data_IF_036410170944
#
_entry.id   IF_036410170944
#
_cell.length_a   1.000
_cell.length_b   1.000
_cell.length_c   1.000
_cell.angle_alpha   90.00
_cell.angle_beta   90.00
_cell.angle_gamma   90.00
#
_symmetry.space_group_name_H-M   'P 1'
#
loop_
_entity.id
_entity.type
_entity.pdbx_description
1 polymer ?
#
# COMPACT_ATOMS: atom_id res chain seq x y z
N UNK A 1 19.64 -17.83 -12.74
CA UNK A 1 18.47 -17.44 -13.57
C UNK A 1 16.87 -17.81 -12.18
N UNK A 2 16.23 -17.00 -11.39
CA UNK A 2 15.53 -17.65 -10.70
C UNK A 2 14.09 -18.10 -11.60
N UNK A 3 13.93 -18.96 -12.32
CA UNK A 3 12.68 -19.29 -12.90
C UNK A 3 11.39 -19.31 -11.85
N UNK A 4 11.12 -18.02 -11.22
CA UNK A 4 10.26 -17.95 -9.97
C UNK A 4 9.32 -18.34 -10.72
N UNK A 5 8.30 -19.35 -10.85
CA UNK A 5 7.71 -19.95 -10.56
C UNK A 5 6.38 -19.62 -10.13
N UNK A 6 5.48 -18.82 -10.16
CA UNK A 6 4.95 -17.87 -9.00
C UNK A 6 3.30 -18.82 -9.14
N UNK A 7 3.29 -19.15 -8.10
CA UNK A 7 1.97 -19.87 -8.31
C UNK A 7 0.88 -18.65 -8.08
N UNK A 8 -0.15 -19.37 -8.01
CA UNK A 8 -1.57 -18.31 -7.86
C UNK A 8 -1.82 -17.80 -6.42
N UNK A 9 -1.18 -19.04 -5.96
CA UNK A 9 -1.05 -18.75 -4.11
C UNK A 9 0.20 -17.84 -3.79
N UNK A 10 1.33 -17.89 -4.73
CA UNK A 10 2.39 -16.60 -4.25
C UNK A 10 1.86 -14.96 -4.60
N UNK A 11 1.15 -15.39 -5.75
CA UNK A 11 0.52 -13.96 -6.23
C UNK A 11 -0.61 -13.32 -5.29
N UNK A 12 -1.70 -14.57 -4.87
CA UNK A 12 -2.59 -13.95 -3.59
C UNK A 12 -1.83 -13.38 -2.27
N UNK A 13 -0.82 -14.04 -1.83
CA UNK A 13 0.14 -14.06 -0.95
C UNK A 13 0.89 -12.90 -0.89
N UNK A 14 1.45 -12.81 -1.56
CA UNK A 14 2.17 -11.02 -2.08
C UNK A 14 0.73 -10.02 -2.36
N UNK A 15 0.21 -10.20 -2.64
CA UNK A 15 -1.05 -8.94 -2.65
C UNK A 15 -1.29 -8.62 -1.53
N UNK A 16 -1.73 -9.83 -0.41
CA UNK A 16 -2.10 -9.64 0.81
C UNK A 16 -1.06 -9.03 1.69
N UNK A 17 0.12 -9.44 1.60
CA UNK A 17 1.37 -8.55 2.11
C UNK A 17 1.36 -7.23 1.90
N UNK A 18 1.56 -6.85 0.42
CA UNK A 18 1.22 -5.49 0.22
C UNK A 18 0.38 -4.58 0.68
N UNK A 19 -1.19 -5.35 0.87
CA UNK A 19 -2.04 -4.36 1.78
C UNK A 19 -1.86 -4.48 3.27
N UNK A 20 -1.87 -4.97 3.78
CA UNK A 20 -1.09 -5.21 5.00
C UNK A 20 -0.13 -3.95 4.93
N UNK A 21 1.15 -4.46 4.49
CA UNK A 21 2.12 -2.82 4.20
C UNK A 21 1.32 -1.81 4.21
N UNK A 22 0.68 -1.92 3.45
CA UNK A 22 -0.43 -0.31 2.47
C UNK A 22 -0.72 0.08 4.15
N UNK A 23 -1.46 -0.49 4.70
CA UNK A 23 -2.25 -0.27 6.54
C UNK A 23 -1.30 0.31 7.35
N UNK A 24 0.17 -0.44 7.34
CA UNK A 24 0.65 -0.41 8.11
C UNK A 24 1.58 1.32 8.29
N UNK A 25 1.74 1.48 6.39
CA UNK A 25 2.55 2.95 6.11
C UNK A 25 1.44 4.01 6.84
N UNK A 26 -0.11 3.56 6.58
CA UNK A 26 -0.94 4.67 6.09
C UNK A 26 -1.17 4.98 8.10
N UNK A 27 -1.67 3.93 8.91
CA UNK A 27 -1.60 3.96 10.25
C UNK A 27 -0.01 4.68 10.58
N UNK A 28 1.31 4.47 10.23
CA UNK A 28 2.36 4.95 10.94
C UNK A 28 2.32 6.72 10.58
N UNK A 29 1.85 7.00 9.49
CA UNK A 29 1.70 8.35 8.70
C UNK A 29 0.70 8.49 9.24
N UNK A 30 -0.63 8.68 9.61
CA UNK A 30 -0.94 8.80 11.16
C UNK A 30 -0.78 9.22 12.41
N UNK A 31 -0.17 8.63 13.12
CA UNK A 31 0.84 8.69 13.95
C UNK A 31 1.46 10.05 14.05
N UNK A 32 2.20 10.00 13.25
CA UNK A 32 3.08 11.02 13.46
C UNK A 32 2.64 12.28 13.10
N UNK A 33 1.33 12.55 12.38
CA UNK A 33 0.80 13.81 12.11
C UNK A 33 0.03 14.18 13.32
N UNK A 34 -0.78 13.54 14.23
CA UNK A 34 -1.34 13.31 15.42
C UNK A 34 -0.42 14.21 16.40
N UNK A 35 1.22 13.38 16.30
CA UNK A 35 2.31 13.83 17.09
C UNK A 35 2.73 15.44 16.53
N UNK A 36 3.14 15.78 15.58
CA UNK A 36 3.13 16.92 15.04
C UNK A 36 2.30 18.09 15.69
N UNK A 37 0.74 17.82 15.08
CA UNK A 37 0.34 18.54 15.88
C UNK A 37 0.01 18.91 16.80
N UNK A 38 -0.26 17.71 17.78
CA UNK A 38 0.54 17.83 19.73
C UNK A 38 1.35 18.70 19.84
N UNK A 39 2.62 18.67 19.04
CA UNK A 39 3.80 19.54 19.17
C UNK A 39 3.28 20.78 19.14
N UNK A 40 3.06 20.95 17.77
CA UNK A 40 2.75 22.52 17.22
C UNK A 40 1.88 23.03 18.29
N UNK A 41 0.74 22.62 18.87
CA UNK A 41 -0.52 23.27 19.49
C UNK A 41 0.24 23.18 20.89
N UNK A 42 1.60 22.69 21.29
CA UNK A 42 2.19 22.93 22.51
C UNK A 42 2.85 23.68 22.89
N UNK A 43 3.59 24.24 21.55
CA UNK A 43 4.10 25.92 21.52
C UNK A 43 5.98 25.64 21.53
N UNK A 44 6.11 23.96 20.84
CA UNK A 44 7.56 23.99 20.03
C UNK A 44 7.53 24.55 19.19
N UNK A 45 7.53 25.73 18.87
CA UNK A 45 7.37 26.58 17.62
C UNK A 45 7.05 28.27 17.94
N UNK A 46 7.68 29.27 17.44
CA UNK A 46 7.24 30.71 17.49
C UNK A 46 5.71 30.83 16.61
N UNK A 47 4.82 31.59 16.81
CA UNK A 47 3.88 31.48 16.11
C UNK A 47 3.74 31.43 14.40
N UNK A 48 4.70 32.38 13.69
CA UNK A 48 5.27 31.83 12.69
C UNK A 48 5.43 30.52 11.87
N UNK A 49 6.56 30.58 12.72
CA UNK A 49 7.54 28.94 12.59
C UNK A 49 6.50 27.39 12.49
N UNK A 50 5.59 27.84 13.63
CA UNK A 50 4.28 26.87 14.06
C UNK A 50 3.37 26.36 13.03
N UNK A 51 3.07 27.71 12.26
CA UNK A 51 2.31 27.64 11.23
C UNK A 51 2.87 27.00 9.55
N UNK A 52 4.20 27.69 9.26
CA UNK A 52 4.54 27.13 8.20
C UNK A 52 5.05 25.10 8.71
N UNK A 53 5.45 24.71 9.04
CA UNK A 53 5.79 23.65 9.94
C UNK A 53 4.67 22.87 9.65
N UNK A 54 3.81 22.91 10.53
CA UNK A 54 2.17 22.12 10.42
C UNK A 54 1.42 22.32 8.67
N UNK A 55 1.54 23.20 7.80
CA UNK A 55 1.49 23.17 6.97
C UNK A 55 2.38 22.65 5.64
N UNK A 56 3.34 22.41 6.09
CA UNK A 56 4.83 21.60 5.49
C UNK A 56 4.38 20.10 5.33
N UNK A 57 4.33 19.86 6.85
CA UNK A 57 4.04 18.39 7.23
C UNK A 57 2.74 17.41 7.06
N UNK A 58 1.26 18.42 6.56
CA UNK A 58 0.31 18.28 6.15
C UNK A 58 -0.08 17.58 4.72
N UNK A 59 0.98 18.77 3.60
CA UNK A 59 1.39 18.63 2.23
C UNK A 59 2.22 16.78 1.80
N UNK A 60 3.32 16.91 3.37
CA UNK A 60 3.73 15.83 3.16
C UNK A 60 2.92 14.44 3.37
N UNK A 61 2.37 14.53 4.45
CA UNK A 61 1.37 13.41 4.97
C UNK A 61 0.29 13.15 3.68
N UNK A 62 -0.42 14.28 2.91
CA UNK A 62 -1.28 14.21 1.58
C UNK A 62 -0.32 13.66 0.60
N UNK A 63 0.86 13.62 0.45
CA UNK A 63 1.58 13.46 -0.58
C UNK A 63 2.05 11.76 -0.52
N UNK A 64 2.34 11.05 0.99
CA UNK A 64 2.95 9.99 1.21
C UNK A 64 1.62 8.96 1.44
N UNK A 65 0.56 9.06 1.24
CA UNK A 65 -0.91 8.87 1.57
C UNK A 65 -1.13 8.70 0.25
N UNK A 66 -1.26 9.48 -0.90
CA UNK A 66 -1.22 9.32 -2.17
C UNK A 66 0.00 8.21 -3.10
N UNK A 67 1.01 8.63 -2.71
CA UNK A 67 1.61 7.70 -3.10
C UNK A 67 1.42 5.98 -2.60
N UNK A 68 1.16 6.14 -1.20
CA UNK A 68 0.80 4.77 -0.87
C UNK A 68 -0.36 3.77 -1.59
N UNK A 69 -1.11 5.06 -1.30
CA UNK A 69 -2.50 4.41 -2.08
C UNK A 69 -2.48 3.90 -3.30
N UNK A 70 -1.05 4.14 -4.14
CA UNK A 70 -0.84 3.18 -5.46
C UNK A 70 -0.29 1.37 -4.70
N UNK A 71 -0.15 1.15 -4.37
CA UNK A 71 0.29 -0.16 -3.67
C UNK A 71 -0.85 -1.18 -3.51
N UNK A 72 -2.52 -0.61 -3.55
CA UNK A 72 -3.48 -0.62 -3.86
C UNK A 72 -3.54 -1.43 -5.09
N UNK A 73 -3.12 -0.83 -6.00
CA UNK A 73 -2.87 -0.85 -7.40
C UNK A 73 -2.22 -2.07 -7.85
N UNK A 74 -0.95 -2.14 -7.13
CA UNK A 74 -0.11 -3.70 -7.42
C UNK A 74 -1.02 -4.88 -6.85
N UNK A 75 -1.19 -4.63 -5.48
CA UNK A 75 -1.87 -5.51 -4.91
C UNK A 75 -3.36 -6.28 -5.91
N UNK A 76 -4.16 -5.49 -6.33
CA UNK A 76 -5.54 -5.45 -7.08
C UNK A 76 -4.48 -6.57 -8.28
N UNK A 77 -3.82 -5.64 -9.36
CA UNK A 77 -2.83 -6.48 -10.52
C UNK A 77 -3.03 -8.01 -10.44
N UNK A 78 -2.24 -8.25 -8.88
CA UNK A 78 -1.59 -9.45 -8.16
C UNK A 78 -2.87 -10.44 -8.12
N UNK A 79 -3.73 -10.12 -7.52
CA UNK A 79 -5.04 -10.67 -7.44
C UNK A 79 -5.51 -11.28 -8.77
N UNK A 80 -5.96 -9.98 -10.22
CA UNK A 80 -6.25 -10.33 -11.16
C UNK A 80 -5.42 -11.52 -11.99
N UNK A 81 -4.27 -11.31 -11.98
CA UNK A 81 -3.58 -12.17 -12.53
C UNK A 81 -3.48 -13.91 -12.28
N UNK A 82 -3.50 -13.60 -10.84
CA UNK A 82 -3.52 -15.05 -10.25
C UNK A 82 -5.13 -15.29 -10.41
N UNK A 83 -6.13 -14.85 -10.40
CA UNK A 83 -7.75 -15.34 -11.21
C UNK A 83 -7.57 -15.96 -12.56
N UNK A 84 -6.68 -14.99 -13.64
CA UNK A 84 -7.11 -14.96 -14.67
C UNK A 84 -5.56 -17.03 -15.04
N UNK A 85 -4.95 -16.90 -14.38
CA UNK A 85 -4.36 -17.76 -14.85
C UNK A 85 -5.18 -19.43 -14.00
N UNK A 86 -5.22 -19.18 -13.22
CA UNK A 86 -6.45 -20.52 -12.55
C UNK A 86 -7.35 -21.06 -13.40
N UNK A 87 -8.07 -19.85 -13.82
CA UNK A 87 -9.32 -20.13 -14.94
C UNK A 87 -8.36 -20.81 -16.28
N UNK A 88 -7.20 -20.14 -16.69
CA UNK A 88 -6.93 -20.93 -17.95
C UNK A 88 -6.38 -22.52 -17.96
N UNK A 89 -5.51 -22.45 -16.27
CA UNK A 89 -5.20 -23.77 -16.28
C UNK A 89 -6.52 -24.70 -16.08
N UNK A 90 -7.60 -24.63 -15.58
CA UNK A 90 -8.86 -25.07 -15.07
C UNK A 90 -9.17 -25.46 -16.69
N UNK A 91 -9.31 -24.61 -17.81
CA UNK A 91 -10.24 -24.46 -19.20
C UNK A 91 -9.08 -26.03 -19.82
N UNK A 92 -7.46 -25.71 -19.86
CA UNK A 92 -6.58 -26.35 -20.03
C UNK A 92 -6.96 -28.22 -19.68
N UNK A 93 -6.95 -27.95 -18.47
CA UNK A 93 -7.06 -29.15 -18.07
C UNK A 93 -8.66 -30.22 -18.55
N UNK A 94 -9.87 -28.89 -18.59
CA UNK A 94 -10.82 -29.14 -18.83
C UNK A 94 -10.58 -29.78 -20.43
N UNK A 95 -10.00 -29.55 -21.21
CA UNK A 95 -10.07 -29.39 -23.10
C UNK A 95 -9.44 -31.44 -23.33
N UNK A 96 -7.94 -31.78 -21.85
CA UNK A 96 -7.30 -32.76 -22.12
C UNK A 96 -8.25 -34.10 -21.54
N UNK A 97 -8.93 -33.70 -20.78
CA UNK A 97 -9.80 -34.88 -20.57
C UNK A 97 -10.86 -35.30 -21.00
N UNK A 98 -11.17 -34.65 -22.00
CA UNK A 98 -12.53 -35.09 -23.53
C UNK A 98 -11.43 -35.48 -24.04
#
# INVERSE_FOLDING_TARGET
MTNLKVSYADMKDAAGRLRTGQQDIETQLKNLRAYVSQLVSGGFVTTSASGAFDASYAQFNQGATATIAGIEGMARFLDVAAQSLQSTDEQLAAQIRQ
#
